data_IF_627699439544
#
_entry.id   IF_627699439544
#
_cell.length_a   1.000
_cell.length_b   1.000
_cell.length_c   1.000
_cell.angle_alpha   90.00
_cell.angle_beta   90.00
_cell.angle_gamma   90.00
#
_symmetry.space_group_name_H-M   'P 1'
#
loop_
_entity.id
_entity.type
_entity.pdbx_description
1 polymer ?
#
# COMPACT_ATOMS: atom_id res chain seq x y z
N UNK A 1 7.73 61.20 15.81
CA UNK A 1 7.79 60.96 14.62
C UNK A 1 6.19 61.36 14.08
N UNK A 2 5.87 61.51 13.27
CA UNK A 2 4.48 62.74 13.08
C UNK A 2 3.82 62.23 11.47
N UNK A 3 2.50 62.14 12.05
CA UNK A 3 1.43 61.58 10.73
C UNK A 3 1.36 62.76 9.81
N UNK A 4 1.95 63.08 8.88
CA UNK A 4 0.98 63.49 7.76
C UNK A 4 -0.32 62.88 7.41
N UNK A 5 -1.22 64.02 7.05
CA UNK A 5 -2.79 63.93 6.44
C UNK A 5 -3.11 64.50 5.40
N UNK A 6 -3.89 64.24 4.24
CA UNK A 6 -4.97 64.35 3.67
C UNK A 6 -4.26 64.20 2.21
N UNK A 7 -5.05 64.15 1.43
CA UNK A 7 -6.03 64.79 0.64
C UNK A 7 -7.26 64.23 0.62
N UNK A 8 -8.72 65.15 0.78
CA UNK A 8 -10.34 65.05 0.24
C UNK A 8 -10.34 65.21 -1.06
N UNK A 9 -10.48 64.32 -1.78
CA UNK A 9 -11.59 64.33 -2.94
C UNK A 9 -13.15 64.42 -2.65
N UNK A 10 -13.58 65.69 -3.16
CA UNK A 10 -15.19 66.29 -3.15
C UNK A 10 -15.28 65.62 -5.19
N UNK A 11 -16.04 64.78 -4.89
CA UNK A 11 -16.58 64.51 -6.57
C UNK A 11 -18.23 65.61 -6.82
N UNK A 12 -18.07 66.37 -7.31
CA UNK A 12 -19.51 67.19 -8.00
C UNK A 12 -20.13 66.65 -8.23
N UNK A 13 -21.43 66.59 -8.48
CA UNK A 13 -22.29 66.75 -9.11
C UNK A 13 -22.63 67.03 -10.39
N UNK A 14 -23.26 66.58 -11.56
CA UNK A 14 -23.56 66.82 -13.02
C UNK A 14 -23.27 65.88 -13.72
N UNK A 15 -24.23 65.39 -14.55
CA UNK A 15 -25.68 65.76 -15.03
C UNK A 15 -25.76 65.11 -16.42
N UNK A 16 -27.14 64.34 -16.15
CA UNK A 16 -27.92 64.04 -17.24
C UNK A 16 -27.55 62.60 -18.46
N UNK A 17 -28.04 61.26 -18.13
CA UNK A 17 -28.92 61.08 -18.69
C UNK A 17 -28.56 60.49 -20.08
N UNK A 18 -28.13 59.32 -19.82
CA UNK A 18 -28.69 58.11 -21.37
C UNK A 18 -28.56 56.59 -20.37
N UNK A 19 -29.62 56.48 -20.63
CA UNK A 19 -29.75 54.72 -20.14
C UNK A 19 -29.39 53.47 -21.31
N UNK A 20 -28.57 52.83 -20.22
CA UNK A 20 -28.25 51.92 -20.85
C UNK A 20 -28.42 51.19 -20.00
N UNK A 21 -29.29 49.82 -19.86
CA UNK A 21 -29.96 48.83 -18.83
C UNK A 21 -28.69 48.09 -18.97
N UNK A 22 -27.82 47.96 -18.63
CA UNK A 22 -26.80 47.09 -18.21
C UNK A 22 -27.28 46.38 -16.75
N UNK A 23 -27.60 44.88 -16.82
CA UNK A 23 -27.64 43.75 -16.54
C UNK A 23 -26.59 43.73 -15.96
N UNK A 24 -25.99 44.52 -14.91
CA UNK A 24 -24.86 43.85 -14.13
C UNK A 24 -25.90 42.99 -13.19
N UNK A 25 -25.74 41.94 -13.55
CA UNK A 25 -26.33 40.79 -12.13
C UNK A 25 -25.16 41.43 -11.00
N UNK A 26 -25.82 41.85 -10.23
CA UNK A 26 -24.94 41.36 -8.94
C UNK A 26 -24.71 39.83 -8.46
N UNK A 27 -24.03 39.08 -8.74
CA UNK A 27 -23.70 38.06 -8.30
C UNK A 27 -23.22 38.84 -7.41
N UNK A 28 -24.05 38.46 -6.08
CA UNK A 28 -23.96 38.40 -4.75
C UNK A 28 -22.45 36.51 -4.72
N UNK A 29 -20.95 37.75 -4.75
CA UNK A 29 -20.30 36.29 -3.97
C UNK A 29 -21.00 36.45 -2.62
N UNK A 30 -21.42 35.21 -2.76
CA UNK A 30 -22.14 34.52 -1.57
C UNK A 30 -20.69 33.78 -1.04
N UNK A 31 -20.19 34.87 0.59
CA UNK A 31 -18.91 33.88 0.89
C UNK A 31 -19.28 32.65 1.69
N UNK A 32 -18.57 31.90 1.15
CA UNK A 32 -19.31 30.35 1.40
C UNK A 32 -18.25 30.38 2.83
N UNK A 33 -19.12 30.96 3.72
CA UNK A 33 -19.19 30.69 5.26
C UNK A 33 -19.17 30.18 5.85
N UNK A 34 -19.62 28.46 5.08
CA UNK A 34 -20.15 27.46 5.75
C UNK A 34 -19.53 26.12 4.72
N UNK A 35 -18.59 26.44 3.60
CA UNK A 35 -17.82 25.09 3.79
C UNK A 35 -17.26 24.89 4.75
N UNK A 36 -17.74 24.32 5.68
CA UNK A 36 -17.01 23.13 6.58
C UNK A 36 -16.07 22.25 5.41
N UNK A 37 -14.39 22.77 5.27
CA UNK A 37 -13.49 21.62 4.94
C UNK A 37 -13.30 21.21 6.10
N UNK A 38 -14.25 19.92 6.53
CA UNK A 38 -14.18 19.31 7.26
C UNK A 38 -12.57 18.53 6.83
N UNK A 39 -11.66 18.88 7.49
CA UNK A 39 -10.07 19.05 7.67
C UNK A 39 -9.98 18.09 7.61
N UNK A 40 -9.96 17.28 6.63
CA UNK A 40 -8.58 15.93 6.08
C UNK A 40 -8.97 14.84 6.59
N UNK A 41 -9.25 13.73 6.16
CA UNK A 41 -9.60 12.09 6.87
C UNK A 41 -7.49 11.86 6.77
N UNK A 42 -7.47 12.90 8.07
CA UNK A 42 -5.50 12.30 8.71
C UNK A 42 -5.89 11.00 8.87
N UNK A 43 -5.71 10.10 7.91
CA UNK A 43 -5.09 8.68 8.90
C UNK A 43 -3.95 8.62 9.82
N UNK A 44 -4.55 8.49 11.09
CA UNK A 44 -3.90 8.96 12.21
C UNK A 44 -2.17 8.50 12.09
N UNK A 45 -2.02 7.43 11.26
CA UNK A 45 -0.48 7.52 11.04
C UNK A 45 -0.36 6.32 9.69
N UNK A 46 0.53 6.23 9.18
CA UNK A 46 0.53 5.86 7.88
C UNK A 46 0.21 4.15 7.85
N UNK A 47 0.12 2.93 7.21
CA UNK A 47 0.42 1.66 6.61
C UNK A 47 1.86 1.64 7.36
N UNK A 48 1.94 0.33 8.15
CA UNK A 48 3.21 -0.09 8.79
C UNK A 48 3.53 -1.53 8.39
N UNK A 49 4.55 -1.79 7.84
CA UNK A 49 4.98 -3.42 7.91
C UNK A 49 5.66 -3.43 9.27
N UNK A 50 4.97 -5.14 9.67
CA UNK A 50 5.50 -5.12 10.80
C UNK A 50 6.92 -6.37 10.65
N UNK A 51 8.02 -6.06 10.96
CA UNK A 51 8.60 -7.26 11.09
C UNK A 51 9.04 -7.60 12.43
N UNK A 52 9.32 -9.00 12.26
CA UNK A 52 9.71 -9.70 14.10
C UNK A 52 11.22 -9.13 14.09
N UNK A 53 11.81 -8.52 15.43
CA UNK A 53 12.67 -7.97 15.81
C UNK A 53 13.43 -9.30 16.34
N UNK A 54 15.16 -9.74 15.77
CA UNK A 54 15.51 -10.87 16.67
C UNK A 54 15.65 -10.47 18.31
N UNK A 55 14.90 -10.85 19.02
CA UNK A 55 15.16 -10.34 20.63
C UNK A 55 16.68 -11.73 21.13
N UNK A 56 17.20 -11.59 21.66
CA UNK A 56 18.02 -12.64 22.77
C UNK A 56 17.06 -13.22 23.60
N UNK A 57 17.65 -14.41 23.65
CA UNK A 57 17.02 -15.35 24.81
C UNK A 57 16.59 -15.05 25.95
N UNK A 58 17.99 -13.93 26.68
CA UNK A 58 17.37 -13.51 27.90
C UNK A 58 16.93 -12.10 27.57
N UNK A 59 16.26 -11.74 26.48
CA UNK A 59 15.40 -10.36 26.72
C UNK A 59 13.77 -11.01 25.89
N UNK A 60 14.21 -12.55 25.38
CA UNK A 60 12.60 -12.52 25.31
C UNK A 60 11.86 -13.66 26.61
N UNK A 61 13.18 -13.69 27.39
CA UNK A 61 12.71 -14.62 29.09
C UNK A 61 12.09 -13.28 29.35
N UNK A 62 13.16 -11.88 29.34
CA UNK A 62 12.95 -10.86 30.75
C UNK A 62 11.28 -10.17 30.12
N UNK A 63 11.09 -10.69 29.07
CA UNK A 63 9.49 -9.77 28.14
C UNK A 63 8.48 -10.79 28.87
N UNK A 64 8.89 -12.35 28.81
CA UNK A 64 7.80 -13.43 29.66
C UNK A 64 7.63 -13.09 31.22
N UNK A 65 9.01 -12.94 31.77
CA UNK A 65 9.40 -12.49 33.28
C UNK A 65 8.26 -11.29 33.54
N UNK A 66 8.65 -10.74 32.96
CA UNK A 66 7.55 -9.10 32.81
C UNK A 66 6.32 -9.38 33.16
N UNK A 67 5.75 -9.04 34.24
CA UNK A 67 4.45 -9.46 34.84
C UNK A 67 3.46 -8.51 34.13
N UNK A 68 2.36 -9.34 34.16
CA UNK A 68 1.01 -8.70 33.76
C UNK A 68 0.76 -7.09 33.68
N UNK A 69 1.79 -6.54 34.64
CA UNK A 69 1.53 -4.96 34.36
C UNK A 69 3.30 -4.01 33.60
N UNK A 70 3.61 -5.09 33.01
CA UNK A 70 4.98 -4.47 32.43
C UNK A 70 4.71 -5.79 30.79
N UNK A 71 3.92 -6.32 30.20
CA UNK A 71 3.52 -5.47 29.60
C UNK A 71 4.45 -4.61 28.14
N UNK A 72 5.87 -5.23 27.61
CA UNK A 72 6.24 -4.45 26.65
C UNK A 72 7.18 -5.26 25.27
N UNK A 73 6.75 -6.15 24.96
CA UNK A 73 7.11 -7.03 24.01
C UNK A 73 6.50 -7.74 22.83
N UNK A 74 5.60 -6.94 21.92
CA UNK A 74 4.95 -6.62 21.07
C UNK A 74 5.55 -7.81 19.33
N UNK A 75 5.96 -8.75 19.71
CA UNK A 75 6.58 -9.46 18.75
C UNK A 75 5.34 -10.06 17.67
N UNK A 76 5.34 -10.23 16.22
CA UNK A 76 4.80 -11.00 15.19
C UNK A 76 5.29 -12.09 15.38
N UNK A 77 4.08 -13.18 14.80
CA UNK A 77 4.40 -14.46 14.80
C UNK A 77 5.48 -14.90 14.34
N UNK A 78 6.67 -15.61 14.92
CA UNK A 78 7.83 -16.54 14.32
C UNK A 78 7.64 -17.50 13.19
N UNK A 79 6.61 -18.15 13.00
CA UNK A 79 6.34 -19.02 12.16
C UNK A 79 5.91 -18.38 10.33
N UNK A 80 6.48 -19.17 9.36
CA UNK A 80 6.06 -18.42 8.41
C UNK A 80 6.91 -17.00 8.19
N UNK A 81 7.44 -16.28 9.31
CA UNK A 81 7.84 -15.03 8.87
C UNK A 81 9.24 -15.11 8.12
N UNK A 82 9.16 -14.09 7.13
CA UNK A 82 10.64 -14.12 5.95
C UNK A 82 11.31 -12.75 6.36
N UNK A 83 12.02 -12.19 7.21
CA UNK A 83 12.54 -11.16 7.77
C UNK A 83 13.09 -10.51 5.60
N UNK A 84 13.32 -8.98 6.07
CA UNK A 84 13.68 -8.14 4.81
C UNK A 84 14.82 -8.66 4.30
N UNK A 85 15.56 -8.54 3.12
CA UNK A 85 16.90 -8.32 3.06
C UNK A 85 17.07 -9.65 2.43
N UNK A 86 18.39 -10.08 2.07
CA UNK A 86 18.86 -12.06 1.09
C UNK A 86 18.15 -12.77 1.90
N UNK A 87 17.64 -13.76 0.89
CA UNK A 87 17.14 -15.05 1.03
C UNK A 87 18.17 -15.85 1.01
N UNK A 88 19.40 -16.54 1.65
CA UNK A 88 20.43 -16.68 1.81
C UNK A 88 20.58 -18.29 1.19
N UNK A 89 19.34 -18.74 0.86
CA UNK A 89 19.55 -19.94 -0.06
C UNK A 89 19.38 -19.93 -1.23
N UNK A 90 20.19 -19.81 -2.12
CA UNK A 90 19.97 -20.30 -3.94
C UNK A 90 18.70 -20.95 -4.15
N UNK A 91 17.77 -20.78 -4.87
CA UNK A 91 16.58 -21.17 -5.21
C UNK A 91 16.79 -21.84 -6.49
N UNK A 92 16.40 -22.85 -7.56
CA UNK A 92 16.56 -23.06 -8.64
C UNK A 92 16.12 -23.01 -9.29
N UNK A 93 16.09 -22.76 -11.00
CA UNK A 93 15.78 -22.96 -11.96
C UNK A 93 15.11 -24.36 -12.68
N UNK A 94 14.53 -24.88 -12.50
CA UNK A 94 13.72 -26.17 -12.80
C UNK A 94 13.46 -26.59 -14.21
N UNK A 95 13.48 -28.01 -14.61
CA UNK A 95 13.27 -28.34 -16.12
C UNK A 95 11.17 -27.86 -15.78
N UNK A 96 10.95 -27.61 -16.66
CA UNK A 96 9.25 -27.91 -17.40
C UNK A 96 8.52 -29.25 -16.25
N UNK A 97 7.52 -28.73 -15.57
CA UNK A 97 7.21 -29.87 -14.71
C UNK A 97 7.97 -30.17 -13.59
N UNK A 98 9.00 -29.64 -13.13
CA UNK A 98 9.77 -29.86 -11.81
C UNK A 98 9.50 -28.40 -11.00
N UNK A 99 9.69 -28.53 -10.21
CA UNK A 99 9.76 -27.83 -8.76
C UNK A 99 11.44 -27.19 -8.26
N UNK A 100 11.51 -26.31 -7.73
CA UNK A 100 12.45 -26.70 -7.11
C UNK A 100 12.52 -27.00 -5.47
N UNK A 101 13.69 -27.99 -4.89
CA UNK A 101 13.56 -29.04 -3.91
C UNK A 101 13.77 -27.61 -2.45
N UNK A 102 14.22 -26.55 -2.48
CA UNK A 102 14.48 -25.70 -1.74
C UNK A 102 12.98 -24.44 -1.54
N UNK A 103 11.98 -24.59 -2.63
CA UNK A 103 10.70 -24.50 -2.75
C UNK A 103 10.16 -23.99 -0.57
N UNK A 104 10.28 -23.18 -0.58
CA UNK A 104 10.07 -23.15 1.26
C UNK A 104 8.20 -22.77 1.25
N UNK A 105 7.81 -22.94 2.57
CA UNK A 105 6.75 -23.06 3.05
C UNK A 105 5.88 -21.13 2.91
N UNK A 106 4.56 -21.54 3.22
CA UNK A 106 3.53 -20.24 3.82
C UNK A 106 4.60 -19.07 3.85
N UNK A 107 4.37 -17.87 3.34
CA UNK A 107 5.19 -16.86 3.96
C UNK A 107 4.33 -15.79 4.73
N UNK A 108 4.12 -15.61 5.59
CA UNK A 108 3.44 -14.55 6.37
C UNK A 108 4.12 -12.69 6.66
N UNK A 109 3.23 -11.94 5.90
CA UNK A 109 3.54 -10.51 5.87
C UNK A 109 2.57 -10.41 7.39
N UNK A 110 3.32 -9.52 7.80
CA UNK A 110 2.21 -8.65 8.68
C UNK A 110 2.38 -7.09 8.69
N UNK A 111 1.36 -6.17 8.77
CA UNK A 111 1.05 -5.24 8.58
C UNK A 111 -0.22 -4.35 9.93
N UNK A 112 0.17 -3.29 9.85
CA UNK A 112 -0.88 -2.65 10.87
C UNK A 112 -1.42 -1.00 10.02
N UNK A 113 -2.64 -0.83 9.67
CA UNK A 113 -3.50 0.81 10.02
C UNK A 113 -3.29 1.12 11.36
N UNK A 114 -3.08 2.53 12.03
CA UNK A 114 -3.59 2.67 13.30
C UNK A 114 -5.43 3.36 12.88
N UNK A 115 -5.52 3.72 11.43
CA UNK A 115 -6.88 4.22 11.18
C UNK A 115 -8.14 3.19 12.09
N UNK A 116 -8.94 3.91 13.23
CA UNK A 116 -9.86 2.97 13.51
C UNK A 116 -10.76 3.66 13.41
N UNK A 117 -11.78 3.01 13.68
CA UNK A 117 -13.70 3.62 13.55
C UNK A 117 -14.13 3.84 15.06
N UNK A 118 -15.13 4.62 15.02
CA UNK A 118 -15.59 5.00 16.66
C UNK A 118 -15.45 3.98 17.84
N UNK A 119 -16.25 2.36 16.97
CA UNK A 119 -16.10 1.33 18.00
C UNK A 119 -14.59 0.55 18.48
N UNK A 120 -13.60 1.23 17.81
CA UNK A 120 -11.96 1.07 17.75
C UNK A 120 -11.68 -0.32 16.95
N UNK A 121 -12.41 -0.49 15.69
CA UNK A 121 -12.19 -1.76 14.66
C UNK A 121 -11.56 -0.69 13.40
N UNK A 122 -10.59 -1.49 12.74
CA UNK A 122 -9.48 -1.16 11.29
C UNK A 122 -10.92 -0.84 10.93
N UNK A 123 -10.61 0.18 10.05
CA UNK A 123 -11.95 1.45 9.11
C UNK A 123 -11.18 1.15 8.01
N UNK A 124 -10.29 0.51 7.25
CA UNK A 124 -9.47 0.62 6.25
C UNK A 124 -9.16 -0.91 5.61
N UNK A 125 -9.61 -1.15 4.85
CA UNK A 125 -8.84 -2.88 4.19
C UNK A 125 -7.50 -2.43 4.02
N UNK A 126 -6.14 -3.62 4.45
CA UNK A 126 -4.95 -3.61 3.64
C UNK A 126 -5.15 -4.44 2.39
N UNK A 127 -4.19 -4.03 1.36
CA UNK A 127 -4.13 -4.82 0.40
C UNK A 127 -2.44 -4.88 0.09
N UNK A 128 -2.18 -5.85 -0.80
CA UNK A 128 -0.82 -6.04 -0.71
C UNK A 128 -0.28 -6.23 -2.17
N UNK A 129 0.66 -5.91 -3.15
CA UNK A 129 0.78 -6.48 -4.25
C UNK A 129 2.68 -7.22 -4.32
N UNK A 130 2.81 -7.58 -5.29
CA UNK A 130 4.46 -8.37 -5.53
C UNK A 130 5.15 -8.06 -6.01
N UNK A 131 6.27 -6.79 -6.32
CA UNK A 131 6.72 -6.67 -7.45
C UNK A 131 8.34 -7.09 -7.60
N UNK A 132 8.42 -7.80 -8.79
CA UNK A 132 9.37 -8.49 -9.48
C UNK A 132 10.35 -7.67 -10.37
N UNK A 133 12.00 -7.63 -9.73
CA UNK A 133 12.92 -6.71 -10.56
C UNK A 133 12.37 -5.41 -10.68
N UNK A 134 11.49 -4.80 -9.58
CA UNK A 134 10.61 -3.44 -9.78
C UNK A 134 12.08 -2.42 -9.69
N UNK A 135 12.33 -1.27 -11.37
CA UNK A 135 12.71 -0.31 -11.50
C UNK A 135 12.38 0.82 -11.38
N UNK A 136 12.43 1.78 -10.49
CA UNK A 136 11.42 3.10 -10.45
C UNK A 136 11.17 3.72 -11.50
N UNK A 137 12.34 3.75 -12.78
CA UNK A 137 12.81 4.51 -13.66
C UNK A 137 11.79 4.18 -14.92
N UNK A 138 11.54 2.72 -15.16
CA UNK A 138 10.62 1.84 -16.05
C UNK A 138 9.57 3.09 -16.24
N UNK A 139 8.65 2.87 -17.36
CA UNK A 139 7.77 3.99 -17.71
C UNK A 139 6.51 2.78 -17.57
N UNK A 140 6.49 1.64 -17.02
CA UNK A 140 4.79 1.23 -16.66
C UNK A 140 4.87 0.25 -15.60
N UNK A 141 4.88 0.78 -14.59
CA UNK A 141 5.17 -0.11 -13.23
C UNK A 141 4.37 -1.40 -12.86
N UNK A 142 3.00 -1.42 -14.00
CA UNK A 142 1.59 -2.67 -13.71
C UNK A 142 2.45 -3.86 -13.98
N UNK A 143 3.58 -3.82 -15.43
CA UNK A 143 4.29 -4.68 -15.76
C UNK A 143 4.97 -5.51 -14.60
N UNK A 144 5.27 -5.05 -13.40
CA UNK A 144 6.21 -5.97 -12.88
C UNK A 144 5.51 -6.58 -11.60
N UNK A 145 4.10 -6.46 -11.69
CA UNK A 145 3.42 -6.84 -10.22
C UNK A 145 3.57 -8.34 -11.00
N UNK A 146 4.36 -9.27 -10.08
CA UNK A 146 4.31 -10.52 -10.18
C UNK A 146 3.49 -10.96 -8.96
N UNK A 147 3.52 -12.78 -9.37
CA UNK A 147 3.29 -13.86 -8.00
C UNK A 147 1.85 -13.56 -7.87
N UNK A 148 0.89 -13.01 -8.75
CA UNK A 148 -0.65 -12.75 -8.34
C UNK A 148 -1.23 -14.36 -7.56
N UNK A 149 -0.93 -15.52 -8.25
CA UNK A 149 -1.17 -17.23 -8.06
C UNK A 149 -0.62 -17.18 -6.09
N UNK A 150 0.06 -16.56 -5.61
CA UNK A 150 0.91 -16.63 -4.35
C UNK A 150 0.15 -14.96 -3.46
N UNK A 151 -0.29 -14.39 -4.45
CA UNK A 151 -0.75 -13.29 -3.20
C UNK A 151 -1.76 -12.44 -4.29
N UNK A 152 -2.70 -12.37 -4.02
CA UNK A 152 -3.89 -12.00 -4.71
C UNK A 152 -4.06 -10.29 -4.46
N UNK A 153 -3.98 -9.68 -4.95
CA UNK A 153 -3.37 -8.08 -4.90
C UNK A 153 -4.84 -7.50 -4.71
N UNK A 154 -6.23 -7.98 -5.05
CA UNK A 154 -8.05 -7.78 -4.82
C UNK A 154 -7.77 -8.11 -3.46
N UNK A 155 -7.33 -9.48 -2.71
CA UNK A 155 -7.93 -9.82 -1.50
C UNK A 155 -6.96 -9.07 -0.56
N UNK A 156 -8.21 -8.71 0.42
CA UNK A 156 -7.72 -8.41 1.75
C UNK A 156 -7.03 -8.72 2.73
N UNK A 157 -6.17 -8.11 3.42
CA UNK A 157 -5.18 -8.70 4.59
C UNK A 157 -6.52 -9.34 5.49
N UNK A 158 -5.97 -10.30 6.52
CA UNK A 158 -6.71 -11.31 7.27
C UNK A 158 -6.09 -10.80 8.69
N UNK A 159 -7.52 -10.48 9.12
CA UNK A 159 -6.94 -10.50 10.59
C UNK A 159 -6.64 -11.06 11.41
N UNK A 160 -5.60 -10.85 12.61
CA UNK A 160 -4.26 -11.91 13.10
C UNK A 160 -5.99 -11.88 14.58
N UNK A 161 -6.31 -13.33 14.75
CA UNK A 161 -7.09 -13.16 15.61
C UNK A 161 -6.31 -12.90 17.27
N UNK A 162 -6.56 -12.50 18.09
CA UNK A 162 -5.76 -12.18 18.85
C UNK A 162 -5.13 -13.34 19.84
N UNK A 163 -5.99 -14.67 20.49
CA UNK A 163 -5.11 -15.52 20.41
C UNK A 163 -3.83 -15.92 20.34
N UNK A 164 -3.57 -15.61 18.70
CA UNK A 164 -1.98 -15.90 18.08
C UNK A 164 -1.23 -14.87 18.29
N UNK A 165 -1.38 -13.54 19.25
CA UNK A 165 -0.33 -12.91 19.69
C UNK A 165 -0.08 -12.56 21.36
N UNK A 166 0.64 -13.43 21.45
CA UNK A 166 1.40 -13.50 22.86
C UNK A 166 2.17 -12.27 22.93
N UNK A 167 1.41 -11.71 24.10
CA UNK A 167 2.12 -10.25 24.66
C UNK A 167 1.75 -8.75 24.13
N UNK A 168 0.77 -8.94 23.33
CA UNK A 168 0.43 -7.40 22.58
C UNK A 168 0.29 -6.00 24.10
N UNK A 169 1.47 -5.08 24.42
CA UNK A 169 1.11 -4.16 25.07
C UNK A 169 1.60 -2.79 24.64
N UNK A 170 0.71 -1.56 25.09
CA UNK A 170 1.26 -0.49 25.10
C UNK A 170 0.64 0.24 23.65
N UNK A 171 0.18 -1.17 22.69
CA UNK A 171 0.06 -0.77 21.87
C UNK A 171 -1.98 -0.60 21.38
N UNK A 172 -3.12 0.60 21.15
CA UNK A 172 -4.38 -0.20 21.23
C UNK A 172 -4.65 -1.64 20.54
N UNK A 173 -5.36 -2.08 20.86
CA UNK A 173 -5.11 -3.57 20.16
C UNK A 173 -5.38 -4.14 18.55
N UNK A 174 -4.34 -4.37 18.52
CA UNK A 174 -3.10 -3.97 16.98
C UNK A 174 -3.93 -4.70 15.79
N UNK A 175 -4.80 -3.60 14.67
CA UNK A 175 -5.38 -3.80 13.53
C UNK A 175 -4.16 -4.61 12.90
N UNK A 176 -3.63 -5.74 13.79
CA UNK A 176 -2.67 -6.19 12.35
C UNK A 176 -3.32 -7.29 11.71
N UNK A 177 -2.99 -6.94 10.63
CA UNK A 177 -3.33 -8.02 9.60
C UNK A 177 -2.14 -8.72 9.08
N UNK A 178 -2.51 -9.92 8.28
CA UNK A 178 -1.30 -10.88 7.34
C UNK A 178 -1.92 -11.25 6.23
N UNK A 179 -1.07 -11.31 4.96
CA UNK A 179 -1.27 -11.48 3.99
C UNK A 179 -0.27 -13.21 4.19
N UNK A 180 -1.03 -14.12 3.25
CA UNK A 180 -0.70 -15.13 3.47
C UNK A 180 0.00 -15.12 1.62
N UNK A 181 1.43 -15.65 1.42
CA UNK A 181 1.99 -15.66 0.12
C UNK A 181 1.92 -16.84 0.14
N UNK A 182 1.48 -17.98 -0.25
CA UNK A 182 1.64 -19.44 -0.59
C UNK A 182 1.23 -19.69 -2.02
N UNK A 183 1.94 -20.70 -2.39
CA UNK A 183 1.45 -21.22 -3.81
C UNK A 183 -0.10 -22.30 -3.51
N UNK A 184 -0.40 -22.68 -5.02
CA UNK A 184 -1.28 -23.87 -4.62
C UNK A 184 -1.03 -25.36 -3.97
N UNK A 185 0.35 -25.79 -4.05
CA UNK A 185 0.62 -26.56 -3.31
C UNK A 185 1.06 -26.76 -1.73
N UNK A 186 0.95 -25.68 -1.79
CA UNK A 186 1.31 -24.68 -0.21
C UNK A 186 2.86 -24.34 0.22
N UNK A 187 3.36 -24.18 -1.35
CA UNK A 187 4.81 -24.26 -1.32
C UNK A 187 4.86 -22.47 -2.01
N UNK A 188 6.00 -22.02 -1.91
CA UNK A 188 6.57 -20.91 -2.86
C UNK A 188 7.82 -20.87 -3.74
N UNK A 189 7.62 -21.35 -4.83
CA UNK A 189 8.82 -21.83 -5.31
C UNK A 189 9.03 -19.96 -6.76
N UNK A 190 9.79 -19.25 -6.12
CA UNK A 190 10.19 -17.89 -7.00
C UNK A 190 10.65 -18.12 -8.00
N UNK A 191 11.43 -19.40 -8.53
CA UNK A 191 12.35 -18.91 -9.86
C UNK A 191 11.80 -19.54 -10.90
N UNK A 192 10.21 -20.85 -10.38
CA UNK A 192 9.53 -21.51 -11.08
C UNK A 192 8.33 -21.27 -11.30
N UNK A 193 7.23 -20.49 -10.62
CA UNK A 193 6.21 -20.35 -10.59
C UNK A 193 5.63 -18.87 -10.32
N UNK A 194 6.26 -18.04 -11.05
CA UNK A 194 5.61 -16.83 -11.30
C UNK A 194 4.55 -16.80 -12.42
N UNK A 195 3.27 -17.14 -11.88
CA UNK A 195 1.89 -17.03 -13.02
C UNK A 195 2.34 -18.08 -13.66
N UNK A 196 2.84 -19.43 -13.36
CA UNK A 196 3.09 -20.58 -14.44
C UNK A 196 4.83 -20.08 -15.31
N UNK A 197 5.49 -18.98 -15.06
CA UNK A 197 6.48 -18.36 -15.84
C UNK A 197 7.74 -18.97 -15.06
N UNK A 198 8.61 -18.97 -15.69
CA UNK A 198 10.16 -19.02 -15.19
C UNK A 198 10.97 -17.87 -15.03
N UNK A 199 11.67 -17.85 -14.17
CA UNK A 199 12.89 -16.61 -14.09
C UNK A 199 13.37 -16.96 -14.74
N UNK A 200 14.99 -16.35 -15.18
CA UNK A 200 16.01 -16.53 -15.47
C UNK A 200 17.31 -16.40 -14.60
N UNK A 201 18.40 -17.57 -14.79
CA UNK A 201 19.01 -17.43 -14.18
C UNK A 201 19.69 -16.13 -14.00
N UNK A 202 20.04 -16.15 -12.47
CA UNK A 202 20.41 -14.66 -11.81
C UNK A 202 20.43 -14.26 -10.10
N UNK A 203 20.75 -12.92 -10.01
CA UNK A 203 20.20 -12.22 -9.09
C UNK A 203 18.64 -11.66 -8.82
N UNK A 204 17.49 -11.84 -8.42
CA UNK A 204 16.31 -11.02 -8.91
C UNK A 204 16.01 -10.41 -7.37
N UNK A 205 15.14 -8.84 -7.44
CA UNK A 205 14.59 -8.49 -6.15
C UNK A 205 13.43 -8.81 -6.25
N UNK A 206 12.56 -8.72 -4.71
CA UNK A 206 11.05 -8.99 -4.51
C UNK A 206 10.50 -8.19 -3.90
N UNK A 207 9.91 -7.28 -3.69
CA UNK A 207 9.42 -5.84 -3.21
C UNK A 207 7.90 -6.70 -3.55
N UNK A 208 7.57 -6.39 -2.03
CA UNK A 208 5.83 -6.17 -1.74
C UNK A 208 5.87 -4.39 -1.00
N UNK A 209 4.46 -3.81 -1.57
CA UNK A 209 4.16 -2.86 -1.28
C UNK A 209 2.65 -3.37 -0.82
N UNK A 210 2.52 -2.59 0.51
CA UNK A 210 1.05 -2.91 0.93
C UNK A 210 0.34 -1.63 1.47
N UNK A 211 -0.66 -1.45 0.97
CA UNK A 211 -1.63 -0.22 1.04
C UNK A 211 -3.09 -0.06 2.01
N UNK A 212 -3.39 1.12 2.77
CA UNK A 212 -4.88 1.29 2.86
C UNK A 212 -5.88 1.75 2.32
N UNK A 213 -5.76 1.27 0.49
CA UNK A 213 -6.66 1.92 -0.29
C UNK A 213 -6.95 0.87 -1.15
N UNK A 214 -7.69 0.79 -2.02
CA UNK A 214 -7.61 0.19 -3.58
C UNK A 214 -6.94 0.76 -4.28
N UNK A 215 -5.56 0.20 -5.17
CA UNK A 215 -4.89 0.40 -6.19
C UNK A 215 -5.45 2.02 -6.86
N UNK A 216 -4.32 2.77 -7.00
CA UNK A 216 -4.93 3.72 -8.61
C UNK A 216 -5.61 3.11 -9.42
N UNK A 217 -6.63 4.10 -9.77
CA UNK A 217 -7.47 3.42 -10.80
C UNK A 217 -7.69 5.00 -12.04
N UNK A 218 -6.18 5.32 -12.81
CA UNK A 218 -6.40 6.26 -13.68
C UNK A 218 -7.87 6.96 -14.55
N UNK A 219 -7.97 7.82 -14.45
CA UNK A 219 -9.33 8.56 -15.34
C UNK A 219 -8.76 8.67 -16.72
N UNK A 220 -9.46 7.87 -17.62
CA UNK A 220 -9.07 8.38 -19.24
C UNK A 220 -8.89 9.45 -19.46
N UNK A 221 -8.09 10.20 -19.81
CA UNK A 221 -7.54 11.70 -20.54
C UNK A 221 -8.06 11.57 -22.32
N UNK A 222 -8.71 12.52 -22.43
CA UNK A 222 -8.84 13.24 -23.91
C UNK A 222 -7.86 13.64 -24.57
N UNK A 223 -7.40 13.75 -26.03
CA UNK A 223 -6.33 14.72 -26.69
C UNK A 223 -5.57 15.64 -25.72
N UNK A 224 -6.76 16.63 -25.19
CA UNK A 224 -6.58 17.95 -24.63
C UNK A 224 -5.97 17.73 -23.13
N UNK A 225 -6.38 16.77 -22.54
CA UNK A 225 -5.75 16.00 -21.15
C UNK A 225 -6.94 16.23 -20.37
N UNK A 226 -8.73 16.69 -20.84
CA UNK A 226 -9.65 16.62 -20.11
C UNK A 226 -10.05 15.05 -19.46
N UNK A 227 -10.80 15.09 -18.47
CA UNK A 227 -11.29 13.77 -17.96
C UNK A 227 -12.37 13.27 -18.88
N UNK A 228 -11.96 12.00 -19.74
CA UNK A 228 -13.81 11.51 -20.44
C UNK A 228 -14.55 11.33 -19.64
N UNK A 229 -15.65 11.63 -20.12
CA UNK A 229 -17.01 11.48 -19.29
C UNK A 229 -17.81 10.31 -20.42
N UNK A 230 -18.76 9.42 -19.64
CA UNK A 230 -19.89 8.63 -20.52
C UNK A 230 -20.71 9.34 -21.17
N UNK A 231 -21.39 9.21 -22.16
CA UNK A 231 -22.33 10.16 -22.54
C UNK A 231 -23.42 10.13 -21.98
N UNK A 232 -23.75 9.03 -21.81
CA UNK A 232 -25.50 8.33 -21.25
C UNK A 232 -25.52 8.18 -19.50
N UNK A 233 -24.39 8.87 -19.18
CA UNK A 233 -24.27 8.81 -17.58
C UNK A 233 -23.73 10.24 -17.19
N UNK A 234 -23.04 10.62 -17.70
CA UNK A 234 -21.92 11.95 -17.27
C UNK A 234 -20.73 11.52 -16.43
N UNK A 235 -20.93 10.35 -15.84
CA UNK A 235 -20.04 9.66 -15.24
C UNK A 235 -18.18 9.57 -15.58
N UNK A 236 -17.41 9.91 -14.85
CA UNK A 236 -15.58 9.84 -15.51
C UNK A 236 -15.58 8.04 -15.73
N UNK A 237 -15.27 8.30 -17.08
CA UNK A 237 -14.32 6.93 -17.39
C UNK A 237 -13.23 6.68 -16.99
N UNK A 238 -12.90 5.56 -16.50
CA UNK A 238 -11.70 4.81 -15.81
C UNK A 238 -10.86 3.78 -16.90
N UNK A 239 -9.59 4.30 -16.75
CA UNK A 239 -9.04 3.35 -16.88
C UNK A 239 -8.47 1.83 -16.05
N UNK A 240 -7.75 0.66 -16.57
CA UNK A 240 -7.93 -0.30 -15.53
C UNK A 240 -7.28 -0.24 -14.48
N UNK A 241 -7.36 -0.61 -13.12
CA UNK A 241 -6.24 -0.57 -12.05
C UNK A 241 -5.37 -0.65 -11.69
N UNK A 242 -4.21 0.15 -11.54
CA UNK A 242 -2.49 -0.01 -12.25
C UNK A 242 -1.92 -0.62 -10.45
N UNK A 243 -2.51 -2.07 -10.16
CA UNK A 243 -2.26 -2.94 -9.16
C UNK A 243 -0.43 -2.28 -8.75
N UNK A 244 -0.20 -2.34 -7.56
CA UNK A 244 1.11 -1.88 -6.96
C UNK A 244 1.35 -0.65 -7.16
N UNK A 245 -0.10 0.02 -7.27
CA UNK A 245 0.34 2.07 -7.60
C UNK A 245 -0.49 2.20 -6.21
N UNK A 246 -0.58 2.40 -5.21
CA UNK A 246 -1.15 3.22 -3.92
C UNK A 246 -1.64 4.46 -4.48
N UNK A 247 -2.84 4.86 -4.47
CA UNK A 247 -3.74 5.84 -4.69
C UNK A 247 -3.53 7.13 -4.00
N UNK A 248 -2.04 7.43 -4.14
CA UNK A 248 -1.85 8.83 -3.43
C UNK A 248 -3.10 9.62 -3.50
N UNK A 249 -3.29 10.22 -4.49
CA UNK A 249 -4.50 11.20 -4.74
C UNK A 249 -5.28 11.30 -4.09
N UNK A 250 -5.99 10.14 -3.74
CA UNK A 250 -6.74 9.34 -3.40
C UNK A 250 -6.90 9.46 -1.32
N UNK A 251 -5.51 9.65 -1.26
CA UNK A 251 -5.03 9.98 0.16
C UNK A 251 -4.56 8.22 0.50
N UNK A 252 -3.97 7.42 -0.05
CA UNK A 252 -3.60 6.36 0.43
C UNK A 252 -1.83 6.07 0.98
N UNK A 253 -1.97 5.73 1.98
CA UNK A 253 -0.79 5.54 2.98
C UNK A 253 -0.54 4.15 2.52
N UNK A 254 1.08 3.63 2.43
CA UNK A 254 1.55 2.51 2.03
C UNK A 254 3.11 2.34 2.60
N UNK A 255 3.34 1.04 2.82
CA UNK A 255 4.57 0.97 3.13
C UNK A 255 5.26 -0.58 2.16
N UNK A 256 6.75 -0.47 2.07
CA UNK A 256 7.48 -1.48 1.39
C UNK A 256 8.54 -2.24 2.01
N UNK A 257 8.25 -3.54 1.77
CA UNK A 257 9.49 -4.47 2.06
C UNK A 257 10.02 -5.15 0.70
N UNK A 258 11.41 -5.30 1.17
CA UNK A 258 11.78 -6.01 -0.12
C UNK A 258 12.88 -6.86 0.62
N UNK A 259 12.88 -8.18 -0.79
CA UNK A 259 13.68 -9.29 -0.38
C UNK A 259 14.49 -9.41 -1.96
N UNK A 260 15.92 -9.90 -1.51
CA UNK A 260 16.56 -10.50 -2.62
C UNK A 260 16.99 -12.02 -2.56
N UNK A 261 16.97 -12.35 -4.11
CA UNK A 261 17.09 -13.67 -3.99
C UNK A 261 18.14 -13.91 -5.06
N UNK A 262 18.56 -15.51 -5.24
CA UNK A 262 19.48 -15.86 -6.87
C UNK A 262 18.54 -17.14 -7.14
N UNK A 263 18.50 -17.11 -8.21
CA UNK A 263 18.28 -18.08 -9.11
C UNK A 263 19.22 -18.74 -10.00
N UNK A 264 19.69 -19.76 -9.46
CA UNK A 264 20.75 -20.84 -10.26
C UNK A 264 20.33 -21.87 -10.96
N UNK A 265 21.11 -21.92 -11.94
CA UNK A 265 21.14 -23.65 -12.79
C UNK A 265 21.78 -24.17 -12.67
N UNK A 266 21.88 -26.05 -13.55
CA UNK A 266 22.88 -26.52 -13.39
C UNK A 266 23.09 -27.64 -12.19
N UNK A 267 24.27 -28.54 -12.32
CA UNK A 267 24.11 -29.48 -11.68
C UNK A 267 23.91 -29.62 -10.11
N UNK A 268 24.17 -28.15 -9.61
CA UNK A 268 24.41 -28.05 -8.29
C UNK A 268 22.70 -27.46 -7.78
N UNK A 269 21.79 -27.79 -8.77
CA UNK A 269 20.33 -27.65 -8.50
C UNK A 269 19.57 -28.92 -8.45
N UNK A 270 18.91 -28.93 -7.10
CA UNK A 270 17.93 -30.04 -7.06
C UNK A 270 16.18 -29.34 -7.31
N UNK A 271 15.96 -30.46 -8.08
CA UNK A 271 14.84 -29.92 -8.43
C UNK A 271 13.40 -31.14 -8.42
N UNK A 272 12.89 -31.06 -7.59
CA UNK A 272 11.49 -32.52 -7.58
C UNK A 272 10.59 -32.29 -8.84
N UNK A 273 10.62 -33.84 -9.08
CA UNK A 273 9.79 -33.98 -9.84
C UNK A 273 8.51 -33.87 -9.88
N UNK A 274 7.48 -32.99 -10.23
CA UNK A 274 5.85 -32.76 -9.99
C UNK A 274 5.51 -34.38 -10.98
N UNK A 275 4.92 -35.04 -9.47
CA UNK A 275 4.18 -36.43 -10.25
C UNK A 275 3.56 -35.97 -11.50
N UNK A 276 2.55 -36.68 -11.99
CA UNK A 276 1.50 -36.59 -12.33
C UNK A 276 0.31 -36.66 -11.62
#
# INVERSE_FOLDING_TARGET
>A
MTFARRPRTRCTAGGHIAAATILLGAGCIIPDHEIVIEGVFTNPGAVRIVERIPVGEDADLACKDASDEVNTCPQVPAAGHLPSGWIPTPLCVCPEGASDALAFGEVRVYAEDPDTDDDGEAKDDLFAALLLDFDPFLHEPSDRVAYRNYLQPDRPAERVVSSEYENVIGRADPQLRFFRIVGSSGLVDLCNDNEGSKLSPGIHSLKIVVTDRPWFTPVLRDETGEPVRDPDTGDLVYLPQLVGHPDLAAGATYDTMSWVFSCGEGEECACNSVGP
#
